data_IF_813419341496
#
_entry.id   IF_813419341496
#
_cell.length_a   1.000
_cell.length_b   1.000
_cell.length_c   1.000
_cell.angle_alpha   90.00
_cell.angle_beta   90.00
_cell.angle_gamma   90.00
#
_symmetry.space_group_name_H-M   'P 1'
#
loop_
_entity.id
_entity.type
_entity.pdbx_description
1 polymer ?
#
# COMPACT_ATOMS: atom_id res chain seq x y z
N UNK A 1 -23.68 5.55 -5.04
CA UNK A 1 -23.20 4.37 -3.62
C UNK A 1 -21.80 4.98 -3.54
N UNK A 2 -21.53 4.87 -2.02
CA UNK A 2 -20.61 4.78 -1.33
C UNK A 2 -19.60 3.15 -1.23
N UNK A 3 -18.69 3.51 -1.91
CA UNK A 3 -17.91 2.42 -2.00
C UNK A 3 -17.30 2.16 -0.70
N UNK A 4 -17.18 1.12 -0.27
CA UNK A 4 -16.29 0.34 1.63
C UNK A 4 -15.40 -0.06 1.25
N UNK A 5 -14.33 0.00 2.13
CA UNK A 5 -13.02 -0.47 2.25
C UNK A 5 -12.73 -1.13 3.30
N UNK A 6 -12.70 -2.50 3.38
CA UNK A 6 -12.52 -3.53 4.82
C UNK A 6 -10.62 -3.01 4.76
N UNK A 7 -10.64 -2.04 5.90
CA UNK A 7 -9.06 -1.67 6.09
C UNK A 7 -8.68 -1.73 7.30
N UNK A 8 -7.55 -1.93 7.58
CA UNK A 8 -6.49 -1.07 9.01
C UNK A 8 -5.75 -0.44 8.58
N UNK A 9 -5.10 0.91 9.38
CA UNK A 9 -3.74 1.76 9.57
C UNK A 9 -2.66 1.10 9.30
N UNK A 10 -2.42 0.15 9.79
CA UNK A 10 -0.86 -0.43 10.09
C UNK A 10 -0.67 -1.44 8.35
N UNK A 11 -1.57 -1.40 7.51
CA UNK A 11 -1.59 -2.19 6.23
C UNK A 11 -1.30 -1.58 5.06
N UNK A 12 0.46 -0.96 4.57
CA UNK A 12 -0.05 -0.89 3.61
C UNK A 12 -0.51 -0.98 2.20
N UNK A 13 -0.72 -2.32 2.07
CA UNK A 13 -1.76 -3.11 0.89
C UNK A 13 -3.19 -2.15 0.97
N UNK A 14 -3.77 -2.47 2.49
CA UNK A 14 -5.13 -1.24 2.60
C UNK A 14 -4.27 -0.01 2.37
N UNK A 15 -3.23 0.90 2.65
CA UNK A 15 -3.13 2.30 2.34
C UNK A 15 -3.14 2.29 0.85
N UNK A 16 -2.40 1.58 -0.10
CA UNK A 16 -2.88 1.72 -1.15
C UNK A 16 -3.86 1.41 -1.86
N UNK A 17 -4.96 0.63 -1.16
CA UNK A 17 -6.34 0.83 -1.57
C UNK A 17 -6.94 2.08 -1.69
N UNK A 18 -7.06 2.78 0.19
CA UNK A 18 -7.66 3.74 0.33
C UNK A 18 -7.13 5.27 -0.01
N UNK A 19 -5.55 5.17 -0.62
CA UNK A 19 -4.81 6.01 -0.90
C UNK A 19 -5.60 6.41 -2.34
N UNK A 20 -5.68 5.56 -3.35
CA UNK A 20 -6.06 5.53 -4.73
C UNK A 20 -7.69 6.10 -5.00
N UNK A 21 -8.20 5.20 -3.77
CA UNK A 21 -9.87 6.04 -3.41
C UNK A 21 -9.79 7.42 -2.90
N UNK A 22 -9.01 7.80 -2.49
CA UNK A 22 -9.02 9.23 -1.79
C UNK A 22 -8.19 10.06 -2.77
N UNK A 23 -7.32 9.94 -3.70
CA UNK A 23 -7.02 10.62 -4.94
C UNK A 23 -7.85 10.83 -6.22
N UNK A 24 -8.56 9.70 -6.30
CA UNK A 24 -9.58 9.57 -7.74
C UNK A 24 -10.61 10.34 -7.01
N UNK A 25 -11.07 10.64 -6.12
CA UNK A 25 -11.88 11.77 -5.54
C UNK A 25 -13.26 10.84 -5.61
N UNK A 26 -13.61 9.68 -5.80
CA UNK A 26 -14.73 8.51 -5.04
C UNK A 26 -15.00 8.83 -4.24
N UNK A 27 -16.35 8.64 -3.84
CA UNK A 27 -16.84 8.82 -2.65
C UNK A 27 -16.56 7.36 -1.66
N UNK A 28 -16.07 7.09 -0.64
CA UNK A 28 -15.86 6.28 0.05
C UNK A 28 -15.59 5.76 1.43
N UNK A 29 -16.12 4.96 2.33
CA UNK A 29 -16.17 4.87 3.84
C UNK A 29 -14.99 3.61 4.21
N UNK A 30 -13.71 4.04 4.88
CA UNK A 30 -13.41 3.01 6.34
C UNK A 30 -14.01 1.88 6.57
N UNK A 31 -14.16 0.65 6.66
CA UNK A 31 -14.51 -0.48 7.55
C UNK A 31 -13.59 -1.20 7.96
N UNK A 32 -13.14 -0.87 9.52
CA UNK A 32 -12.12 -1.30 10.54
C UNK A 32 -12.11 -2.89 10.64
N UNK A 33 -10.85 -3.53 10.44
CA UNK A 33 -10.87 -4.78 10.66
C UNK A 33 -9.48 -4.91 11.32
N UNK A 34 -9.93 -5.23 12.60
CA UNK A 34 -9.20 -5.99 13.81
C UNK A 34 -8.45 -7.32 13.47
N UNK A 35 -7.40 -7.00 12.35
CA UNK A 35 -6.14 -8.31 12.35
C UNK A 35 -5.55 -8.31 13.49
N UNK A 36 -4.73 -7.56 14.24
CA UNK A 36 -4.49 -8.03 15.36
C UNK A 36 -4.95 -8.74 16.14
N UNK A 37 -6.29 -8.64 16.35
CA UNK A 37 -7.42 -9.73 17.42
C UNK A 37 -7.60 -10.75 16.75
N UNK A 38 -7.33 -11.31 15.09
CA UNK A 38 -7.44 -12.33 14.64
C UNK A 38 -8.68 -12.20 13.55
N UNK A 39 -9.55 -10.96 13.60
CA UNK A 39 -10.54 -11.02 12.62
C UNK A 39 -10.21 -12.07 11.37
N UNK A 40 -9.30 -10.92 10.42
CA UNK A 40 -9.22 -12.24 9.40
C UNK A 40 -9.08 -13.68 9.07
N UNK A 41 -8.77 -14.11 10.15
CA UNK A 41 -8.98 -15.90 10.65
C UNK A 41 -9.87 -16.54 11.33
N UNK A 42 -10.99 -15.67 11.21
CA UNK A 42 -12.72 -16.24 11.77
C UNK A 42 -13.15 -16.42 10.57
N UNK A 43 -14.24 -17.84 10.72
CA UNK A 43 -14.74 -18.57 9.93
C UNK A 43 -15.75 -17.45 9.18
N UNK A 44 -16.58 -16.72 10.00
CA UNK A 44 -17.34 -15.13 9.42
C UNK A 44 -16.20 -14.22 8.32
N UNK A 45 -15.24 -14.37 8.55
CA UNK A 45 -14.78 -13.55 7.62
C UNK A 45 -14.25 -13.94 6.32
N UNK A 46 -13.66 -15.17 6.68
CA UNK A 46 -13.69 -15.87 5.23
C UNK A 46 -14.98 -16.39 4.92
N UNK A 47 -16.23 -16.37 5.81
CA UNK A 47 -17.27 -16.91 4.62
C UNK A 47 -18.12 -15.40 4.05
N UNK A 48 -18.12 -14.31 4.42
CA UNK A 48 -18.81 -13.12 4.27
C UNK A 48 -18.20 -11.96 3.77
N UNK A 49 -16.44 -11.93 3.75
CA UNK A 49 -15.62 -11.07 3.41
C UNK A 49 -14.68 -11.37 2.32
N UNK A 50 -13.65 -12.24 3.31
CA UNK A 50 -12.71 -12.65 2.27
C UNK A 50 -12.35 -13.88 2.25
N UNK A 51 -12.70 -14.84 1.33
CA UNK A 51 -12.29 -16.36 1.19
C UNK A 51 -10.81 -16.78 1.61
N UNK A 52 -9.98 -15.79 1.23
CA UNK A 52 -8.26 -15.39 1.71
C UNK A 52 -7.93 -15.05 2.84
N UNK A 53 -9.21 -14.79 3.69
CA UNK A 53 -9.02 -14.10 4.86
C UNK A 53 -7.60 -12.67 5.24
N UNK A 54 -8.05 -11.80 4.34
CA UNK A 54 -6.94 -11.11 3.92
C UNK A 54 -7.97 -9.92 3.34
N UNK A 55 -6.83 -8.34 3.95
CA UNK A 55 -7.32 -7.37 3.46
C UNK A 55 -6.32 -6.44 3.12
N UNK A 56 -6.53 -5.55 2.36
CA UNK A 56 -8.10 -4.77 1.77
C UNK A 56 -9.06 -5.23 1.21
N UNK A 57 -10.07 -5.36 1.30
CA UNK A 57 -11.18 -5.69 -0.11
C UNK A 57 -12.19 -4.47 0.38
N UNK A 58 -12.84 -4.54 -1.02
CA UNK A 58 -13.15 -3.24 -1.60
C UNK A 58 -14.76 -3.91 -1.82
N UNK A 59 -15.85 -2.79 -1.60
CA UNK A 59 -17.44 -3.37 -1.69
C UNK A 59 -18.34 -2.32 -2.41
N UNK A 60 -18.86 -2.38 -3.62
CA UNK A 60 -19.28 -1.64 -4.50
C UNK A 60 -20.53 -2.44 -4.91
N UNK A 61 -21.78 -2.13 -4.19
CA UNK A 61 -22.88 -2.69 -4.20
C UNK A 61 -22.79 -4.35 -3.67
N UNK A 62 -23.19 -5.07 -4.74
CA UNK A 62 -23.13 -6.51 -4.94
C UNK A 62 -21.70 -7.09 -5.09
N UNK A 63 -21.04 -5.81 -5.45
CA UNK A 63 -19.30 -6.64 -6.50
C UNK A 63 -18.40 -6.53 -4.91
N UNK A 64 -17.60 -7.47 -5.03
CA UNK A 64 -16.23 -7.92 -3.97
C UNK A 64 -15.06 -7.68 -4.70
N UNK A 65 -14.26 -7.04 -4.27
CA UNK A 65 -12.69 -7.34 -4.76
C UNK A 65 -11.61 -7.21 -3.78
N UNK A 66 -10.58 -8.33 -3.90
CA UNK A 66 -9.69 -8.36 -3.27
C UNK A 66 -8.57 -7.81 -3.84
N UNK A 67 -7.41 -7.54 -3.35
CA UNK A 67 -6.06 -7.60 -3.88
C UNK A 67 -5.45 -6.28 -4.22
N UNK A 68 -4.94 -5.56 -3.14
CA UNK A 68 -4.49 -4.15 -3.48
C UNK A 68 -4.07 -3.34 -4.94
N UNK A 69 -3.66 -4.26 -5.55
CA UNK A 69 -3.35 -3.91 -6.79
C UNK A 69 -4.80 -4.20 -8.29
N UNK A 70 -5.38 -5.12 -7.80
CA UNK A 70 -6.77 -5.12 -8.14
C UNK A 70 -7.82 -3.99 -8.14
N UNK A 71 -7.60 -3.73 -7.29
CA UNK A 71 -8.37 -2.19 -6.22
C UNK A 71 -7.96 -1.63 -6.87
N UNK A 72 -6.70 -0.88 -7.20
CA UNK A 72 -6.34 -0.02 -8.05
C UNK A 72 -6.60 0.40 -9.10
N UNK A 73 -6.68 -0.52 -9.99
CA UNK A 73 -6.84 -1.18 -11.39
C UNK A 73 -8.40 -0.87 -11.29
N UNK A 74 -9.51 -0.99 -10.25
CA UNK A 74 -11.04 -0.98 -10.87
C UNK A 74 -11.27 0.72 -10.15
N UNK A 75 -10.58 1.44 -9.07
CA UNK A 75 -10.38 2.45 -9.01
C UNK A 75 -10.11 3.58 -10.00
N UNK A 76 -9.17 2.87 -10.69
CA UNK A 76 -8.75 3.95 -12.11
C UNK A 76 -9.48 3.53 -12.55
N UNK A 77 -10.41 2.25 -13.57
CA UNK A 77 -11.71 2.59 -14.40
C UNK A 77 -12.32 2.88 -14.04
N UNK A 78 -13.24 2.96 -12.65
CA UNK A 78 -14.44 3.66 -11.85
C UNK A 78 -14.05 5.21 -12.32
N UNK A 79 -13.47 5.44 -11.90
CA UNK A 79 -12.40 7.08 -11.73
C UNK A 79 -12.26 7.83 -13.01
N UNK A 80 -11.40 7.20 -13.74
CA UNK A 80 -10.76 7.50 -15.08
C UNK A 80 -9.32 8.26 -15.04
N UNK A 81 -8.95 8.11 -13.52
CA UNK A 81 -8.17 8.91 -12.70
C UNK A 81 -7.03 7.63 -12.30
N UNK A 82 -5.19 8.00 -12.47
CA UNK A 82 -4.57 7.13 -11.98
C UNK A 82 -3.88 5.66 -12.87
N UNK A 83 -4.56 5.37 -14.06
CA UNK A 83 -4.65 4.28 -14.80
C UNK A 83 -3.80 4.53 -16.05
N UNK A 84 -3.01 5.86 -16.56
CA UNK A 84 -2.34 5.94 -17.50
C UNK A 84 -3.52 6.75 -18.68
N UNK A 85 -3.19 6.57 -19.57
CA UNK A 85 -3.74 7.41 -20.14
C UNK A 85 -3.72 6.98 -21.82
N UNK A 86 -3.08 5.78 -21.98
CA UNK A 86 -2.55 4.92 -23.46
C UNK A 86 -2.31 3.50 -22.97
N UNK A 87 -2.67 2.49 -23.76
CA UNK A 87 -1.63 0.97 -23.40
C UNK A 87 -0.93 0.67 -23.38
N UNK A 88 0.23 1.74 -23.21
CA UNK A 88 1.87 1.32 -22.98
C UNK A 88 1.71 1.86 -21.75
N UNK A 89 0.92 2.52 -21.55
CA UNK A 89 0.94 3.68 -19.84
C UNK A 89 0.15 2.39 -19.08
N UNK A 90 -1.08 2.22 -19.12
CA UNK A 90 -1.83 0.58 -18.39
C UNK A 90 -0.60 -0.29 -18.31
N UNK A 91 -0.04 -0.66 -19.51
CA UNK A 91 1.48 -2.00 -19.12
C UNK A 91 1.98 -1.41 -18.05
N UNK A 92 3.07 -0.40 -18.36
CA UNK A 92 3.89 -0.11 -17.37
C UNK A 92 3.59 0.07 -15.74
N UNK A 93 2.27 0.91 -15.85
CA UNK A 93 1.76 1.19 -14.23
C UNK A 93 1.61 -0.44 -14.08
N UNK A 94 1.00 -1.75 -14.55
CA UNK A 94 1.02 -3.15 -14.19
C UNK A 94 1.69 -3.74 -13.76
N UNK A 95 3.10 -3.41 -14.83
CA UNK A 95 4.49 -4.26 -14.40
C UNK A 95 5.22 -3.77 -13.01
N UNK A 96 4.60 -2.28 -12.76
CA UNK A 96 4.97 -1.76 -11.30
C UNK A 96 4.64 -2.07 -10.71
N UNK A 97 2.94 -2.52 -10.31
CA UNK A 97 2.50 -2.72 -9.35
C UNK A 97 2.46 -4.75 -8.95
N UNK A 98 2.79 -5.12 -10.31
CA UNK A 98 3.53 -6.58 -10.77
C UNK A 98 4.96 -6.38 -9.60
N UNK A 99 6.02 -5.83 -9.83
CA UNK A 99 6.98 -5.76 -8.93
C UNK A 99 7.41 -4.82 -7.51
N UNK A 100 6.12 -4.32 -7.31
CA UNK A 100 5.93 -3.80 -5.83
C UNK A 100 5.71 -5.11 -5.11
N UNK A 101 4.92 -5.56 -5.43
CA UNK A 101 4.01 -6.61 -4.61
C UNK A 101 4.53 -7.71 -4.16
N UNK A 102 5.53 -7.98 -5.22
CA UNK A 102 6.72 -9.19 -5.14
C UNK A 102 8.07 -8.95 -4.68
N UNK A 103 8.45 -7.51 -4.83
CA UNK A 103 10.19 -7.03 -4.03
C UNK A 103 9.82 -6.33 -2.83
N UNK A 104 8.78 -5.17 -3.19
CA UNK A 104 9.16 -4.17 -2.12
C UNK A 104 7.84 -4.12 -1.24
N UNK A 105 6.80 -4.32 -1.33
CA UNK A 105 5.55 -4.30 -0.79
C UNK A 105 5.62 -5.84 0.37
N UNK A 106 5.66 -7.05 -0.39
CA UNK A 106 5.84 -8.15 0.60
C UNK A 106 6.70 -8.25 1.80
N UNK A 107 7.93 -7.61 1.39
CA UNK A 107 9.36 -7.72 2.23
C UNK A 107 8.90 -6.31 2.85
N UNK A 108 8.34 -5.38 2.66
CA UNK A 108 8.57 -4.19 3.78
C UNK A 108 7.36 -4.28 4.87
N UNK A 109 6.46 -5.39 4.13
CA UNK A 109 5.23 -5.57 4.94
C UNK A 109 5.86 -6.63 6.32
N UNK A 110 6.34 -7.55 6.00
CA UNK A 110 6.86 -8.79 6.35
C UNK A 110 7.60 -8.04 7.83
N UNK A 111 8.72 -7.63 6.70
CA UNK A 111 10.14 -7.22 7.52
C UNK A 111 9.30 -5.99 8.86
N UNK A 112 8.17 -4.91 8.46
CA UNK A 112 7.74 -3.93 9.72
C UNK A 112 7.30 -4.84 10.56
N UNK A 113 6.44 -5.86 9.86
CA UNK A 113 5.94 -6.87 11.12
C UNK A 113 6.69 -7.47 12.35
N UNK A 114 7.68 -8.15 11.91
CA UNK A 114 8.59 -8.94 12.48
C UNK A 114 9.50 -8.01 13.51
N UNK A 115 9.72 -6.74 12.99
CA UNK A 115 10.67 -5.59 13.73
C UNK A 115 9.74 -4.94 15.27
N UNK A 116 8.44 -4.90 14.29
CA UNK A 116 7.85 -3.76 15.41
C UNK A 116 6.35 -4.54 16.15
N UNK A 117 6.26 -5.27 15.64
CA UNK A 117 4.63 -5.77 16.25
C UNK A 117 4.81 -7.27 16.73
N UNK A 118 6.26 -8.27 16.75
CA UNK A 118 6.39 -9.14 17.56
C UNK A 118 7.18 -8.91 19.03
N UNK A 119 7.04 -9.60 19.54
CA UNK A 119 7.92 -9.52 21.14
C UNK A 119 8.98 -9.81 21.17
N UNK A 120 10.04 -8.52 21.02
CA UNK A 120 11.17 -8.96 21.23
C UNK A 120 12.16 -9.87 21.02
N UNK A 121 12.05 -10.95 22.16
CA UNK A 121 12.53 -12.24 22.41
C UNK A 121 12.04 -13.18 21.38
N UNK A 122 10.92 -13.01 20.43
CA UNK A 122 10.34 -13.40 19.38
C UNK A 122 10.43 -13.49 17.50
N UNK A 123 11.44 -12.07 17.73
CA UNK A 123 11.91 -11.86 16.16
C UNK A 123 12.77 -12.51 15.62
N UNK A 124 12.94 -12.96 14.90
CA UNK A 124 13.71 -13.47 14.04
C UNK A 124 14.95 -12.91 13.35
N UNK A 125 15.50 -13.07 14.02
CA UNK A 125 16.65 -11.68 13.39
C UNK A 125 18.07 -11.80 11.78
N UNK A 126 17.52 -13.46 11.90
CA UNK A 126 17.97 -13.52 10.24
C UNK A 126 17.35 -13.58 9.08
N UNK A 127 15.89 -13.48 9.58
CA UNK A 127 15.20 -13.02 8.44
C UNK A 127 14.84 -11.95 8.25
N UNK A 128 14.76 -11.02 9.33
CA UNK A 128 14.80 -9.99 9.37
C UNK A 128 15.88 -9.25 8.73
N UNK A 129 17.10 -9.78 8.63
CA UNK A 129 18.59 -9.22 8.03
C UNK A 129 18.52 -9.68 6.63
N UNK A 130 18.00 -10.92 6.24
CA UNK A 130 17.54 -10.98 4.94
C UNK A 130 16.69 -10.37 4.62
N UNK A 131 15.65 -10.06 5.02
CA UNK A 131 14.74 -8.89 4.47
C UNK A 131 15.06 -7.21 3.72
N UNK A 132 15.93 -7.22 4.80
CA UNK A 132 16.64 -5.85 5.02
C UNK A 132 17.51 -5.65 3.69
N UNK A 133 18.12 -6.75 3.43
CA UNK A 133 19.29 -6.89 2.54
C UNK A 133 18.37 -7.19 1.03
N UNK A 134 16.57 -7.30 0.92
CA UNK A 134 16.43 -7.78 -0.34
C UNK A 134 15.98 -6.15 -0.93
N UNK A 135 15.69 -5.45 1.17
CA UNK A 135 14.55 -3.69 0.84
C UNK A 135 15.51 -3.29 0.39
N UNK A 136 16.91 -3.02 0.35
CA UNK A 136 17.93 -2.06 0.09
C UNK A 136 17.94 -2.68 -1.47
N UNK A 137 17.74 -3.51 -1.91
CA UNK A 137 18.51 -3.52 -3.36
C UNK A 137 17.09 -3.18 -3.75
N UNK A 138 15.40 -3.33 -3.36
CA UNK A 138 14.08 -2.58 -4.26
C UNK A 138 14.79 -1.18 -3.84
N UNK A 139 14.53 -0.30 -2.77
CA UNK A 139 15.40 0.81 -2.82
C UNK A 139 15.90 1.26 -4.04
N UNK A 140 17.21 0.45 -3.93
CA UNK A 140 18.00 0.99 -5.11
C UNK A 140 17.69 0.99 -6.60
N UNK A 141 16.89 0.09 -6.86
CA UNK A 141 16.21 -0.16 -8.50
C UNK A 141 14.95 0.98 -8.24
N UNK A 142 14.24 1.07 -7.18
CA UNK A 142 12.77 2.59 -7.23
C UNK A 142 13.49 3.66 -7.35
N UNK A 143 14.64 4.10 -6.38
CA UNK A 143 15.45 5.79 -5.96
C UNK A 143 15.93 5.70 -7.91
N UNK A 144 16.71 4.27 -8.56
CA UNK A 144 17.24 4.74 -9.72
C UNK A 144 16.08 5.11 -10.84
N UNK A 145 14.95 4.78 -10.23
CA UNK A 145 14.07 4.44 -11.68
C UNK A 145 13.46 6.21 -11.82
N UNK A 146 13.67 6.66 -10.45
CA UNK A 146 12.89 8.01 -10.18
C UNK A 146 14.15 8.94 -10.38
N UNK A 147 15.30 8.76 -11.47
CA UNK A 147 15.91 9.53 -11.26
C UNK A 147 16.02 10.48 -13.07
N UNK A 148 15.67 12.25 -12.89
CA UNK A 148 15.04 12.82 -13.60
C UNK A 148 14.10 12.86 -14.52
N UNK A 149 13.23 11.76 -12.98
CA UNK A 149 11.62 11.53 -13.47
C UNK A 149 10.38 12.27 -12.11
N UNK A 150 9.45 12.98 -12.71
CA UNK A 150 8.38 13.14 -11.34
C UNK A 150 7.40 11.95 -10.93
N UNK A 151 7.33 11.51 -11.72
CA UNK A 151 6.39 10.14 -11.83
C UNK A 151 7.02 8.80 -12.22
N UNK A 152 7.03 7.39 -11.68
CA UNK A 152 6.97 6.21 -12.08
C UNK A 152 6.61 5.88 -13.95
N UNK A 153 5.51 6.90 -14.08
CA UNK A 153 4.90 5.93 -15.38
C UNK A 153 3.94 7.60 -15.91
N UNK A 154 4.66 7.97 -16.97
CA UNK A 154 3.89 9.31 -17.54
C UNK A 154 4.48 10.00 -16.86
N UNK A 155 3.34 11.38 -17.07
CA UNK A 155 3.39 13.00 -16.37
C UNK A 155 2.63 13.47 -15.53
N UNK A 156 1.99 12.43 -14.82
CA UNK A 156 1.24 12.23 -13.69
C UNK A 156 1.43 11.23 -12.65
N UNK A 157 0.77 11.38 -11.17
CA UNK A 157 0.74 10.00 -10.39
C UNK A 157 -0.05 9.08 -11.11
N UNK A 158 0.16 8.14 -10.65
CA UNK A 158 -0.68 6.65 -11.07
C UNK A 158 -0.92 5.61 -10.01
N UNK A 159 -1.48 4.58 -10.36
CA UNK A 159 -1.05 3.94 -9.64
C UNK A 159 0.52 2.49 -9.23
N UNK A 160 1.16 3.10 -10.35
CA UNK A 160 2.32 2.46 -10.54
C UNK A 160 3.15 3.40 -8.69
N UNK A 161 2.95 5.22 -8.46
CA UNK A 161 3.48 5.81 -7.59
C UNK A 161 2.56 4.92 -6.28
N UNK A 162 1.46 5.06 -6.13
CA UNK A 162 0.79 4.93 -5.06
C UNK A 162 1.31 3.20 -4.62
N UNK A 163 1.01 2.53 -5.45
CA UNK A 163 1.83 1.04 -5.20
C UNK A 163 2.32 0.81 -4.50
N UNK A 164 4.11 1.41 -5.27
CA UNK A 164 5.30 1.76 -4.20
C UNK A 164 5.59 2.44 -3.35
N UNK A 165 4.75 3.42 -2.98
CA UNK A 165 5.33 4.23 -1.87
C UNK A 165 4.49 3.68 -0.83
N UNK A 166 3.20 2.00 -0.49
CA UNK A 166 2.19 2.11 0.19
C UNK A 166 2.59 1.62 1.58
N UNK A 167 4.30 1.46 1.52
CA UNK A 167 4.55 1.51 3.22
C UNK A 167 5.80 2.63 3.66
N UNK A 168 6.03 3.37 2.64
CA UNK A 168 7.06 4.36 2.61
C UNK A 168 6.99 5.13 3.73
N UNK A 169 5.32 5.79 4.25
CA UNK A 169 5.03 6.99 5.00
C UNK A 169 4.68 6.06 6.30
N UNK A 170 4.95 5.07 6.42
CA UNK A 170 4.84 4.45 7.78
C UNK A 170 5.83 4.79 9.05
N UNK A 171 5.91 5.22 9.80
CA UNK A 171 7.03 6.04 10.87
C UNK A 171 7.70 4.50 11.62
N UNK A 172 7.17 3.63 11.74
CA UNK A 172 8.17 2.50 12.36
C UNK A 172 9.07 1.77 11.40
N UNK A 173 10.29 1.47 11.98
CA UNK A 173 11.55 1.40 11.41
C UNK A 173 11.07 -0.03 10.73
N UNK A 174 11.64 -0.29 9.53
CA UNK A 174 11.93 -1.46 9.04
C UNK A 174 12.97 -1.86 7.57
N UNK A 175 13.62 -0.64 7.82
CA UNK A 175 15.31 -0.52 6.78
C UNK A 175 14.97 0.09 5.32
N UNK A 176 13.94 1.21 6.16
CA UNK A 176 13.88 2.39 5.13
C UNK A 176 14.13 3.39 5.41
N UNK A 177 15.21 4.41 5.27
CA UNK A 177 15.55 5.57 5.24
C UNK A 177 15.29 6.52 3.89
N UNK A 178 14.54 7.60 4.08
CA UNK A 178 15.16 8.26 3.08
C UNK A 178 16.03 9.32 2.52
N UNK A 179 16.91 9.50 3.53
CA UNK A 179 18.05 10.28 3.14
C UNK A 179 19.13 9.16 2.36
N UNK A 180 18.86 8.07 2.69
CA UNK A 180 19.76 6.86 1.64
C UNK A 180 19.39 7.24 0.19
N UNK A 181 17.98 7.53 -0.16
CA UNK A 181 17.40 7.68 -1.46
C UNK A 181 17.01 9.05 -2.06
N UNK A 182 17.54 9.61 -2.58
CA UNK A 182 16.86 11.33 -2.68
C UNK A 182 15.99 10.99 -3.56
N UNK A 183 15.94 10.20 -4.60
CA UNK A 183 14.71 10.61 -5.85
C UNK A 183 13.72 10.06 -4.85
N UNK A 184 13.57 8.98 -4.26
CA UNK A 184 12.63 8.54 -3.60
C UNK A 184 12.13 9.64 -2.31
N UNK A 185 13.03 10.24 -1.92
CA UNK A 185 12.72 11.40 -0.69
C UNK A 185 11.62 12.66 -1.47
N UNK A 186 12.15 12.74 -2.64
CA UNK A 186 11.84 14.30 -3.48
C UNK A 186 10.65 13.56 -4.04
N UNK A 187 10.29 12.63 -4.52
CA UNK A 187 8.93 11.91 -5.17
C UNK A 187 7.94 11.55 -3.94
N UNK A 188 8.15 10.88 -2.86
CA UNK A 188 7.54 10.97 -1.69
C UNK A 188 6.61 11.98 -1.79
N UNK A 189 7.64 13.32 -1.34
CA UNK A 189 6.95 14.48 -1.00
C UNK A 189 5.94 15.26 -2.05
N UNK A 190 6.54 14.78 -3.59
CA UNK A 190 5.10 15.00 -4.89
C UNK A 190 4.08 14.38 -4.52
N UNK A 191 3.82 13.25 -4.13
CA UNK A 191 2.62 12.38 -3.55
C UNK A 191 2.22 13.14 -2.41
N UNK A 192 3.06 13.66 -1.34
CA UNK A 192 2.34 14.18 -0.34
C UNK A 192 1.96 15.62 -0.99
N UNK A 193 2.17 16.18 -1.88
CA UNK A 193 1.62 17.03 -2.15
C UNK A 193 0.26 17.24 -2.96
N UNK A 194 0.03 15.85 -3.30
CA UNK A 194 -1.35 15.76 -3.96
C UNK A 194 -2.63 16.53 -3.36
N UNK A 195 -3.41 17.06 -3.91
CA UNK A 195 -4.89 17.59 -3.21
C UNK A 195 -5.77 16.24 -2.52
N UNK A 196 -5.97 16.09 -1.41
CA UNK A 196 -6.48 15.05 -0.23
C UNK A 196 -5.83 14.26 0.39
N UNK A 197 -4.20 14.17 -0.14
CA UNK A 197 -3.32 13.24 0.27
C UNK A 197 -3.24 13.21 1.68
N UNK A 198 -3.06 12.16 2.85
CA UNK A 198 -3.40 11.57 4.18
C UNK A 198 -2.17 10.61 4.37
N UNK A 199 -1.70 10.64 5.25
CA UNK A 199 -0.71 9.48 5.87
C UNK A 199 -1.58 8.10 6.15
N UNK A 200 -1.02 7.46 6.22
CA UNK A 200 -1.72 6.13 6.25
C UNK A 200 -2.41 5.93 7.88
N UNK A 201 -2.39 6.69 9.17
CA UNK A 201 -3.04 6.59 10.09
C UNK A 201 -3.84 7.87 10.25
N UNK A 202 -3.83 8.72 9.67
CA UNK A 202 -4.74 9.89 9.37
C UNK A 202 -6.31 9.42 8.21
N UNK A 203 -5.91 8.30 7.41
CA UNK A 203 -6.81 7.87 6.08
C UNK A 203 -7.55 6.68 6.70
N UNK A 204 -7.36 5.84 7.46
CA UNK A 204 -7.52 4.34 7.84
C UNK A 204 -7.44 4.41 8.97
N UNK A 205 -8.62 3.71 10.11
CA UNK A 205 -8.93 2.91 11.34
C UNK A 205 -8.00 2.42 11.84
N UNK A 206 -7.54 2.34 12.88
CA UNK A 206 -6.83 1.35 13.57
C UNK A 206 -4.93 1.98 13.56
N UNK A 207 -5.02 2.70 14.48
CA UNK A 207 -3.38 3.19 14.29
C UNK A 207 -2.77 2.32 15.79
N UNK A 208 -1.29 2.36 16.15
CA UNK A 208 -0.80 1.62 17.45
C UNK A 208 -1.27 2.29 18.29
N UNK A 209 -1.65 3.50 18.23
CA UNK A 209 -1.76 4.47 19.06
C UNK A 209 -3.17 4.04 19.65
N UNK A 210 -4.04 3.38 19.05
CA UNK A 210 -5.80 3.02 19.38
C UNK A 210 -5.37 1.77 20.26
N UNK A 211 -4.54 1.27 20.12
CA UNK A 211 -4.06 0.42 21.08
C UNK A 211 -3.24 0.13 22.65
N UNK A 212 -2.80 1.05 22.54
CA UNK A 212 -2.01 1.40 24.21
C UNK A 212 -2.80 1.70 24.91
#
# INVERSE_FOLDING_TARGET
MTLKLYCFGESGNSYKAALSLQLSGLDWEPIFVDFFKGETRTPEFHRDVNTMGEAPVLVDGDYSLTQSGAIQDYVAEKSGKLGGTNPEERREILRWVLWDNHKLSSMAGMTRFLMNFLPEDKRPQDVIGFNLGRLKAAYSVLNAALEGRDWLVGDSISNADISCCGYLYYPEPFGFDRKDFPNIDAWMDRIAAQPGWKSPYDLMPGSPADRA
#
